data_IF_876126215246
#
_entry.id   IF_876126215246
#
_cell.length_a   1.000
_cell.length_b   1.000
_cell.length_c   1.000
_cell.angle_alpha   90.00
_cell.angle_beta   90.00
_cell.angle_gamma   90.00
#
_symmetry.space_group_name_H-M   'P 1'
#
loop_
_entity.id
_entity.type
_entity.pdbx_description
1 polymer ?
#
# COMPACT_ATOMS: atom_id res chain seq x y z
N UNK A 1 -18.21 -6.47 51.23
CA UNK A 1 -18.93 -7.39 52.03
C UNK A 1 -20.19 -7.95 52.16
N UNK A 2 -20.89 -6.62 51.73
CA UNK A 2 -22.57 -6.58 51.83
C UNK A 2 -23.28 -6.97 50.84
N UNK A 3 -22.77 -6.66 49.31
CA UNK A 3 -23.00 -7.26 48.39
C UNK A 3 -23.41 -8.67 48.21
N UNK A 4 -21.57 -9.15 48.67
CA UNK A 4 -21.56 -10.84 48.58
C UNK A 4 -22.46 -11.80 49.45
N UNK A 5 -22.83 -10.97 50.33
CA UNK A 5 -23.53 -11.04 51.40
C UNK A 5 -25.36 -11.44 51.13
N UNK A 6 -25.52 -10.30 49.89
CA UNK A 6 -26.99 -10.31 49.58
C UNK A 6 -27.32 -11.24 48.47
N UNK A 7 -26.18 -11.69 47.94
CA UNK A 7 -25.99 -12.63 46.37
C UNK A 7 -25.82 -14.35 46.69
N UNK A 8 -24.76 -14.63 47.83
CA UNK A 8 -25.11 -15.84 48.56
C UNK A 8 -26.73 -15.96 49.39
N UNK A 9 -27.42 -15.21 50.16
CA UNK A 9 -28.89 -15.40 50.46
C UNK A 9 -29.55 -15.38 49.58
N UNK A 10 -29.33 -14.93 48.44
CA UNK A 10 -30.79 -14.78 47.48
C UNK A 10 -30.57 -16.07 46.66
N UNK A 11 -29.41 -16.88 46.70
CA UNK A 11 -29.08 -17.87 46.05
C UNK A 11 -29.87 -19.12 46.84
N UNK A 12 -29.12 -18.72 48.12
CA UNK A 12 -29.75 -20.24 49.60
C UNK A 12 -31.59 -19.76 49.16
N UNK A 13 -32.30 -18.50 49.16
CA UNK A 13 -33.65 -18.23 49.08
C UNK A 13 -34.19 -18.66 48.28
N UNK A 14 -33.31 -19.11 46.86
CA UNK A 14 -33.75 -19.42 45.64
C UNK A 14 -34.24 -20.68 45.95
N UNK A 15 -32.99 -21.68 45.92
CA UNK A 15 -33.02 -22.83 46.40
C UNK A 15 -33.47 -22.92 47.41
N UNK A 16 -33.78 -23.23 48.46
CA UNK A 16 -34.69 -23.33 49.10
C UNK A 16 -36.10 -22.96 48.90
N UNK A 17 -36.55 -21.99 48.25
CA UNK A 17 -38.28 -21.77 47.82
C UNK A 17 -38.43 -22.60 46.69
N UNK A 18 -37.31 -23.32 45.71
CA UNK A 18 -37.67 -24.05 44.75
C UNK A 18 -38.05 -25.61 45.49
N UNK A 19 -37.50 -26.20 46.73
CA UNK A 19 -37.23 -27.34 47.62
C UNK A 19 -38.65 -27.10 47.68
N UNK A 20 -39.20 -26.04 48.62
CA UNK A 20 -39.75 -25.97 49.26
C UNK A 20 -41.31 -25.92 48.38
N UNK A 21 -41.35 -25.22 46.94
CA UNK A 21 -42.29 -25.59 46.12
C UNK A 21 -42.53 -26.77 45.25
N UNK A 22 -41.26 -27.35 44.91
CA UNK A 22 -41.43 -28.43 44.65
C UNK A 22 -41.77 -29.52 45.78
N UNK A 23 -41.59 -29.74 47.04
CA UNK A 23 -42.46 -30.51 47.63
C UNK A 23 -43.60 -29.96 48.03
N UNK A 24 -44.50 -28.89 48.22
CA UNK A 24 -45.89 -28.26 47.96
C UNK A 24 -46.51 -28.97 47.16
N UNK A 25 -46.16 -28.81 45.79
CA UNK A 25 -46.73 -29.36 44.35
C UNK A 25 -46.67 -31.05 44.85
N UNK A 26 -45.83 -31.80 45.41
CA UNK A 26 -46.12 -33.70 45.68
C UNK A 26 -46.81 -33.72 46.57
N UNK A 27 -47.29 -32.44 47.46
CA UNK A 27 -47.99 -32.96 48.45
C UNK A 27 -49.47 -32.63 47.96
N UNK A 28 -49.29 -31.56 47.43
CA UNK A 28 -51.20 -30.68 46.69
C UNK A 28 -51.34 -31.81 45.84
N UNK A 29 -50.78 -32.49 44.90
CA UNK A 29 -51.27 -33.84 44.23
C UNK A 29 -51.50 -34.80 45.14
N UNK A 30 -50.81 -35.71 45.74
CA UNK A 30 -51.37 -36.26 47.24
C UNK A 30 -52.65 -35.63 47.80
N UNK A 31 -52.47 -34.38 47.76
CA UNK A 31 -53.97 -34.53 48.55
C UNK A 31 -55.24 -33.53 47.65
N UNK A 32 -54.99 -33.65 46.88
CA UNK A 32 -56.33 -33.23 45.30
C UNK A 32 -56.63 -34.41 44.85
N UNK A 33 -55.91 -36.04 45.10
CA UNK A 33 -55.97 -37.05 44.14
C UNK A 33 -55.99 -37.09 43.48
N UNK A 34 -55.41 -36.10 42.49
CA UNK A 34 -55.38 -35.97 40.76
C UNK A 34 -54.34 -37.37 40.68
N UNK A 35 -53.13 -37.60 41.72
CA UNK A 35 -52.15 -38.85 41.80
C UNK A 35 -53.09 -39.88 42.43
N UNK A 36 -54.11 -40.91 41.66
CA UNK A 36 -54.44 -42.03 42.28
C UNK A 36 -53.78 -42.89 42.60
N UNK A 37 -52.90 -43.44 44.32
CA UNK A 37 -52.56 -44.83 44.69
C UNK A 37 -52.86 -45.73 43.87
N UNK A 38 -53.20 -46.11 42.85
CA UNK A 38 -52.68 -47.40 41.84
C UNK A 38 -51.79 -47.89 41.83
N UNK A 39 -51.64 -49.21 40.97
CA UNK A 39 -50.50 -50.08 41.41
C UNK A 39 -49.54 -49.08 40.10
N UNK A 40 -50.20 -48.67 39.18
CA UNK A 40 -49.65 -48.03 38.06
C UNK A 40 -48.20 -46.90 38.51
N UNK A 41 -48.37 -45.89 39.31
CA UNK A 41 -47.45 -45.07 39.93
C UNK A 41 -46.03 -46.04 40.41
N UNK A 42 -46.42 -46.85 41.19
CA UNK A 42 -45.01 -47.47 41.26
C UNK A 42 -43.90 -48.23 40.14
N UNK A 43 -44.93 -48.33 38.88
CA UNK A 43 -44.12 -48.98 38.23
C UNK A 43 -43.58 -48.10 37.09
N UNK A 44 -44.07 -47.13 37.28
CA UNK A 44 -43.52 -45.45 36.80
C UNK A 44 -42.47 -45.11 37.39
N UNK A 45 -42.39 -45.13 38.70
CA UNK A 45 -41.22 -44.77 40.04
C UNK A 45 -39.73 -45.80 40.05
N UNK A 46 -40.30 -46.96 39.33
CA UNK A 46 -39.25 -48.10 39.14
C UNK A 46 -38.62 -47.84 37.94
N UNK A 47 -38.94 -47.68 37.04
CA UNK A 47 -38.86 -47.31 35.56
C UNK A 47 -37.48 -46.03 35.40
N UNK A 48 -38.51 -44.72 36.23
CA UNK A 48 -37.29 -43.34 36.27
C UNK A 48 -36.22 -44.19 36.86
N UNK A 49 -35.98 -44.71 38.21
CA UNK A 49 -35.18 -45.47 39.24
C UNK A 49 -34.08 -45.96 38.40
N UNK A 50 -34.39 -47.06 37.28
CA UNK A 50 -33.34 -47.50 36.43
C UNK A 50 -32.85 -46.66 35.70
N UNK A 51 -33.62 -45.19 35.00
CA UNK A 51 -33.52 -44.52 34.49
C UNK A 51 -32.04 -43.86 34.81
N UNK A 52 -32.17 -43.22 35.57
CA UNK A 52 -31.36 -42.61 36.78
C UNK A 52 -30.32 -43.29 37.06
N UNK A 53 -30.38 -45.05 37.09
CA UNK A 53 -29.19 -45.65 37.82
C UNK A 53 -28.41 -46.22 36.67
N UNK A 54 -29.08 -46.17 35.03
CA UNK A 54 -28.27 -45.77 34.05
C UNK A 54 -27.40 -44.57 34.14
N UNK A 55 -28.31 -43.35 33.71
CA UNK A 55 -27.25 -42.30 33.35
C UNK A 55 -26.40 -42.45 34.16
N UNK A 56 -26.15 -42.72 35.96
CA UNK A 56 -25.31 -42.56 36.77
C UNK A 56 -24.41 -43.08 36.22
N UNK A 57 -24.31 -44.78 35.84
CA UNK A 57 -23.15 -45.68 35.98
C UNK A 57 -22.96 -44.99 34.03
N UNK A 58 -23.61 -44.78 33.21
CA UNK A 58 -23.35 -44.88 31.88
C UNK A 58 -23.05 -43.15 31.16
N UNK A 59 -23.51 -42.36 31.90
CA UNK A 59 -22.86 -41.36 31.58
C UNK A 59 -21.74 -40.58 31.40
N UNK A 60 -20.62 -41.28 32.45
CA UNK A 60 -19.24 -40.58 32.03
C UNK A 60 -18.78 -41.29 30.49
N UNK A 61 -19.45 -42.84 30.54
CA UNK A 61 -18.89 -43.57 29.50
C UNK A 61 -19.68 -42.49 28.31
N UNK A 62 -20.82 -42.40 28.32
CA UNK A 62 -21.14 -41.58 26.82
C UNK A 62 -20.74 -40.41 26.83
N UNK A 63 -20.32 -39.32 27.98
CA UNK A 63 -19.45 -38.35 27.34
C UNK A 63 -18.34 -38.36 27.02
N UNK A 64 -17.58 -39.51 27.12
CA UNK A 64 -16.06 -39.40 26.97
C UNK A 64 -16.70 -39.82 25.38
N UNK A 65 -17.29 -40.77 24.82
CA UNK A 65 -17.45 -41.01 23.67
C UNK A 65 -17.81 -39.80 22.69
N UNK A 66 -18.68 -39.03 23.36
CA UNK A 66 -19.06 -37.83 22.60
C UNK A 66 -17.96 -36.75 22.53
N UNK A 67 -17.01 -36.40 23.58
CA UNK A 67 -16.10 -35.95 23.41
C UNK A 67 -15.22 -36.17 22.43
N UNK A 68 -15.08 -37.78 22.19
CA UNK A 68 -14.04 -38.63 21.54
C UNK A 68 -14.22 -38.41 20.09
N UNK A 69 -16.07 -38.10 19.57
CA UNK A 69 -16.33 -38.16 18.51
C UNK A 69 -16.30 -36.64 18.03
N UNK A 70 -15.94 -35.85 19.14
CA UNK A 70 -16.42 -34.32 18.57
C UNK A 70 -14.84 -33.57 18.34
N UNK A 71 -13.78 -34.64 19.29
CA UNK A 71 -11.97 -34.76 18.68
C UNK A 71 -11.56 -35.11 17.12
N UNK A 72 -12.08 -36.04 16.95
CA UNK A 72 -12.15 -37.22 15.98
C UNK A 72 -12.70 -36.02 14.40
N UNK A 73 -13.80 -35.70 14.84
CA UNK A 73 -14.58 -34.17 14.04
C UNK A 73 -13.37 -33.08 13.47
N UNK A 74 -13.44 -32.80 15.00
CA UNK A 74 -12.19 -31.25 14.60
C UNK A 74 -10.79 -31.89 14.22
N UNK A 75 -10.39 -33.16 14.60
CA UNK A 75 -8.84 -33.25 13.71
C UNK A 75 -9.66 -33.48 12.17
N UNK A 76 -10.38 -33.86 11.99
CA UNK A 76 -10.60 -34.20 10.51
C UNK A 76 -10.84 -33.06 9.54
N UNK A 77 -11.70 -32.09 10.25
CA UNK A 77 -12.00 -30.76 10.10
C UNK A 77 -10.45 -29.96 9.42
N UNK A 78 -9.70 -30.30 10.80
CA UNK A 78 -8.11 -29.39 10.41
C UNK A 78 -7.46 -30.22 9.50
N UNK A 79 -7.27 -30.91 9.55
CA UNK A 79 -6.58 -31.98 8.52
C UNK A 79 -7.03 -31.55 6.97
N UNK A 80 -8.24 -31.59 6.54
CA UNK A 80 -8.51 -30.87 5.06
C UNK A 80 -8.67 -29.58 4.95
N UNK A 81 -8.51 -29.12 6.05
CA UNK A 81 -8.78 -27.46 5.96
C UNK A 81 -6.82 -26.67 5.53
N UNK A 82 -5.85 -27.73 6.54
CA UNK A 82 -4.76 -27.76 5.86
C UNK A 82 -4.13 -28.37 4.83
N UNK A 83 -4.78 -29.34 3.94
CA UNK A 83 -4.73 -29.94 3.19
C UNK A 83 -5.27 -28.67 1.83
N UNK A 84 -6.38 -28.31 2.09
CA UNK A 84 -6.52 -27.45 1.12
C UNK A 84 -5.61 -25.86 0.92
N UNK A 85 -5.50 -25.58 1.89
CA UNK A 85 -4.64 -24.59 2.14
C UNK A 85 -3.18 -24.68 1.53
N UNK A 86 -2.68 -25.81 1.78
CA UNK A 86 -1.33 -26.22 1.24
C UNK A 86 -1.54 -26.52 -0.87
N UNK A 87 -3.14 -27.08 -1.03
CA UNK A 87 -3.21 -26.67 -1.93
C UNK A 87 -3.07 -25.73 -2.76
N UNK A 88 -4.11 -24.71 -2.40
CA UNK A 88 -3.80 -23.23 -2.84
C UNK A 88 -3.04 -22.61 -2.67
N UNK A 89 -1.41 -22.59 -1.55
CA UNK A 89 -0.26 -22.44 -1.70
C UNK A 89 0.11 -22.64 -2.97
N UNK A 90 0.37 -24.01 -2.99
CA UNK A 90 1.02 -24.50 -4.40
C UNK A 90 0.75 -23.92 -5.58
N UNK A 91 -0.49 -24.53 -5.60
CA UNK A 91 -1.09 -23.78 -7.04
C UNK A 91 -0.38 -22.13 -6.78
N UNK A 92 -0.88 -21.28 -6.28
CA UNK A 92 -0.04 -19.71 -5.86
C UNK A 92 1.36 -20.05 -6.65
N UNK A 93 2.18 -20.35 -5.94
CA UNK A 93 3.80 -21.01 -6.19
C UNK A 93 3.52 -21.10 -7.48
N UNK A 94 3.53 -21.96 -8.15
CA UNK A 94 3.18 -22.52 -9.16
C UNK A 94 2.90 -21.47 -10.36
N UNK A 95 1.94 -20.51 -10.51
CA UNK A 95 1.56 -19.70 -11.12
C UNK A 95 2.32 -17.99 -10.59
N UNK A 96 2.99 -17.61 -10.00
CA UNK A 96 4.57 -17.29 -9.48
C UNK A 96 5.02 -17.23 -10.64
N UNK A 97 6.26 -18.51 -10.30
CA UNK A 97 6.98 -19.01 -11.33
C UNK A 97 7.12 -19.12 -12.30
N UNK A 98 5.23 -19.42 -12.42
CA UNK A 98 5.28 -19.16 -14.61
C UNK A 98 5.32 -17.54 -14.83
N UNK A 99 4.65 -16.37 -13.97
CA UNK A 99 5.00 -15.19 -14.26
C UNK A 99 6.17 -15.19 -14.46
N UNK A 100 6.79 -15.17 -13.05
CA UNK A 100 8.53 -14.58 -13.19
C UNK A 100 8.99 -14.91 -14.75
N UNK A 101 8.47 -16.48 -15.73
CA UNK A 101 9.19 -16.67 -16.56
C UNK A 101 8.85 -15.94 -18.00
N UNK A 102 7.26 -15.67 -17.71
CA UNK A 102 6.67 -14.90 -18.57
C UNK A 102 7.26 -13.62 -18.97
N UNK A 103 7.26 -13.07 -17.44
CA UNK A 103 7.94 -11.72 -17.07
C UNK A 103 9.49 -11.04 -18.23
N UNK A 104 10.48 -12.31 -17.46
CA UNK A 104 11.36 -12.28 -18.27
C UNK A 104 11.75 -12.28 -19.64
N UNK A 105 10.52 -13.22 -20.27
CA UNK A 105 10.23 -13.48 -21.86
C UNK A 105 9.87 -11.72 -22.20
N UNK A 106 8.89 -11.10 -22.11
CA UNK A 106 8.66 -9.85 -21.83
C UNK A 106 9.60 -8.70 -22.17
N UNK A 107 10.61 -8.71 -20.98
CA UNK A 107 11.77 -8.00 -20.62
C UNK A 107 12.82 -8.35 -21.85
N UNK A 108 12.86 -9.25 -22.13
CA UNK A 108 13.98 -9.81 -23.36
C UNK A 108 13.23 -9.12 -24.62
N UNK A 109 11.67 -9.52 -24.75
CA UNK A 109 11.75 -9.12 -26.20
C UNK A 109 11.54 -7.55 -26.17
N UNK A 110 10.96 -6.51 -25.37
CA UNK A 110 10.71 -5.25 -25.17
C UNK A 110 12.84 -4.62 -25.41
N UNK A 111 13.46 -5.36 -24.65
CA UNK A 111 15.03 -4.86 -25.00
C UNK A 111 15.70 -5.32 -26.51
N UNK A 112 14.61 -6.09 -26.65
CA UNK A 112 15.33 -6.82 -28.26
C UNK A 112 14.85 -5.35 -29.14
N UNK A 113 13.70 -5.08 -29.32
CA UNK A 113 13.30 -4.69 -30.12
C UNK A 113 13.80 -3.07 -29.77
N UNK A 114 14.05 -2.13 -28.32
CA UNK A 114 14.87 -1.31 -28.15
C UNK A 114 16.04 -1.48 -28.76
N UNK A 115 17.04 -2.61 -28.67
CA UNK A 115 18.31 -2.86 -29.20
C UNK A 115 18.09 -2.35 -31.00
N UNK A 116 17.22 -2.78 -31.66
CA UNK A 116 17.05 -2.71 -32.96
C UNK A 116 16.64 -1.48 -33.61
N UNK A 117 15.91 -0.62 -32.72
CA UNK A 117 15.36 0.97 -33.45
C UNK A 117 16.52 1.92 -32.63
N UNK A 118 17.20 1.42 -31.89
CA UNK A 118 18.41 2.32 -31.07
C UNK A 118 19.78 3.05 -32.70
N UNK A 119 20.06 1.95 -33.21
CA UNK A 119 21.04 2.27 -34.11
C UNK A 119 20.40 3.41 -35.14
N UNK A 120 18.90 3.07 -35.81
CA UNK A 120 18.16 3.75 -37.02
C UNK A 120 18.20 5.42 -35.92
N UNK A 121 17.21 5.65 -35.13
CA UNK A 121 17.74 6.67 -34.11
C UNK A 121 19.02 7.22 -34.15
N UNK A 122 20.22 6.65 -34.11
CA UNK A 122 21.32 7.19 -33.81
C UNK A 122 21.74 7.59 -35.45
N UNK A 123 21.67 6.80 -36.06
CA UNK A 123 22.29 7.49 -37.97
C UNK A 123 21.40 8.66 -37.86
N UNK A 124 20.11 8.94 -37.70
CA UNK A 124 19.11 9.87 -38.33
C UNK A 124 19.75 11.22 -37.51
N UNK A 125 20.28 10.63 -36.11
CA UNK A 125 20.43 11.70 -35.14
C UNK A 125 21.50 12.70 -35.71
N UNK A 126 22.85 11.78 -35.81
CA UNK A 126 24.41 12.05 -36.34
C UNK A 126 24.28 12.62 -37.98
N UNK A 127 23.18 12.50 -38.48
CA UNK A 127 22.96 13.57 -40.12
C UNK A 127 22.83 14.60 -40.04
N UNK A 128 21.42 14.75 -38.85
CA UNK A 128 21.13 16.16 -38.25
C UNK A 128 22.06 17.00 -37.68
N UNK A 129 22.80 16.40 -36.45
CA UNK A 129 23.57 17.17 -36.12
C UNK A 129 25.39 17.31 -36.69
N UNK A 130 25.38 16.67 -37.71
CA UNK A 130 25.94 17.37 -38.99
C UNK A 130 25.57 18.45 -39.69
N UNK A 131 24.40 18.22 -39.97
CA UNK A 131 24.08 19.59 -41.10
C UNK A 131 24.11 20.96 -39.91
N UNK A 132 23.56 20.67 -38.76
CA UNK A 132 23.35 21.86 -37.69
C UNK A 132 25.06 22.44 -37.54
N UNK A 133 26.00 21.34 -37.03
CA UNK A 133 27.44 21.46 -36.95
C UNK A 133 27.99 22.31 -38.68
N UNK A 134 27.66 22.06 -39.54
CA UNK A 134 28.55 22.57 -40.95
C UNK A 134 27.22 24.28 -40.77
N UNK A 135 25.97 24.19 -40.45
CA UNK A 135 25.44 25.27 -40.50
C UNK A 135 25.88 26.73 -39.78
N UNK A 136 26.20 26.16 -38.52
CA UNK A 136 26.81 26.65 -37.30
C UNK A 136 28.13 27.07 -37.82
N UNK A 137 29.13 26.28 -38.18
CA UNK A 137 30.26 26.54 -39.07
C UNK A 137 30.41 27.48 -40.27
N UNK A 138 29.03 27.76 -40.95
CA UNK A 138 29.16 28.44 -42.19
C UNK A 138 29.23 29.58 -41.56
N UNK A 139 27.94 29.81 -40.79
CA UNK A 139 27.56 31.29 -40.00
C UNK A 139 28.63 31.81 -39.04
N UNK A 140 29.46 30.91 -38.31
CA UNK A 140 30.94 31.37 -37.68
C UNK A 140 31.80 32.07 -38.77
N UNK A 141 31.43 31.10 -39.81
CA UNK A 141 32.68 31.94 -41.04
C UNK A 141 32.46 33.25 -41.55
N UNK A 142 31.01 33.31 -41.67
CA UNK A 142 30.29 34.60 -42.23
C UNK A 142 30.65 35.87 -41.36
N UNK A 143 30.63 35.99 -39.69
CA UNK A 143 30.82 36.39 -39.14
C UNK A 143 32.19 36.71 -38.45
N UNK A 144 32.91 35.80 -38.64
CA UNK A 144 34.23 36.61 -38.84
C UNK A 144 34.75 36.95 -39.83
N UNK A 145 34.39 36.70 -41.57
CA UNK A 145 34.91 37.36 -42.29
C UNK A 145 34.41 38.97 -42.34
N UNK A 146 32.88 38.96 -41.87
CA UNK A 146 31.63 40.14 -41.55
C UNK A 146 32.73 41.17 -40.72
N UNK A 147 33.24 40.85 -39.64
CA UNK A 147 34.30 41.30 -38.50
C UNK A 147 35.27 41.73 -38.99
N UNK A 148 36.38 40.94 -39.67
CA UNK A 148 37.45 41.39 -40.56
C UNK A 148 37.15 42.20 -41.42
N UNK A 149 36.28 42.48 -42.48
CA UNK A 149 36.11 43.26 -43.37
C UNK A 149 35.68 44.58 -43.02
N UNK A 150 34.77 44.20 -41.74
CA UNK A 150 34.59 45.56 -41.10
C UNK A 150 35.75 46.39 -40.23
N UNK A 151 36.85 45.63 -39.95
CA UNK A 151 37.97 45.97 -39.02
C UNK A 151 38.94 46.66 -40.18
N UNK A 152 38.93 46.07 -41.98
CA UNK A 152 39.82 46.92 -42.54
C UNK A 152 39.16 47.40 -43.16
N UNK A 153 37.90 48.15 -43.42
CA UNK A 153 36.97 49.01 -43.98
C UNK A 153 37.40 50.02 -43.33
N UNK A 154 36.71 50.16 -42.02
CA UNK A 154 37.33 50.84 -40.67
C UNK A 154 38.57 51.44 -40.68
N UNK A 155 39.64 50.51 -40.50
CA UNK A 155 40.69 50.97 -40.93
C UNK A 155 41.25 51.75 -41.86
N UNK A 156 40.98 51.39 -43.30
CA UNK A 156 40.88 52.27 -43.98
C UNK A 156 39.99 53.82 -43.77
N UNK A 157 38.69 53.66 -43.96
CA UNK A 157 38.26 55.14 -43.81
C UNK A 157 38.32 55.96 -43.13
N UNK A 158 39.19 55.34 -41.91
CA UNK A 158 40.07 56.16 -40.20
C UNK A 158 41.23 56.57 -40.94
N UNK A 159 41.56 56.05 -41.67
CA UNK A 159 43.06 56.76 -42.44
C UNK A 159 43.02 57.85 -43.33
N UNK A 160 42.03 57.61 -44.19
CA UNK A 160 41.49 58.70 -45.40
C UNK A 160 41.03 60.06 -44.88
N UNK A 161 40.30 60.30 -43.50
CA UNK A 161 39.59 60.79 -43.02
C UNK A 161 39.67 62.05 -41.72
N UNK A 162 41.03 60.94 -41.58
CA UNK A 162 41.81 61.41 -40.21
C UNK A 162 42.67 62.90 -40.13
N UNK A 163 43.22 63.10 -41.33
CA UNK A 163 43.91 63.70 -40.89
C UNK A 163 43.45 65.32 -40.66
N UNK A 164 42.29 65.48 -41.48
CA UNK A 164 41.07 67.13 -41.49
C UNK A 164 40.21 66.83 -40.77
N UNK A 165 39.61 65.76 -40.50
CA UNK A 165 38.55 65.51 -39.76
C UNK A 165 39.04 65.61 -37.75
N UNK A 166 40.02 64.56 -37.67
CA UNK A 166 40.41 64.81 -36.21
C UNK A 166 41.47 65.87 -35.90
N UNK A 167 42.18 66.71 -36.59
CA UNK A 167 42.81 68.21 -36.74
C UNK A 167 41.35 69.23 -35.98
N UNK A 168 40.34 68.94 -36.74
CA UNK A 168 39.79 70.00 -36.33
C UNK A 168 38.24 69.41 -35.41
N UNK A 169 38.55 68.10 -34.76
CA UNK A 169 37.94 67.53 -33.77
C UNK A 169 38.27 67.81 -32.53
N UNK A 170 39.77 67.96 -32.73
CA UNK A 170 40.74 67.98 -31.72
C UNK A 170 40.81 70.01 -31.15
N UNK A 171 40.32 70.38 -32.64
CA UNK A 171 40.72 71.73 -31.90
C UNK A 171 39.14 72.64 -31.24
N UNK A 172 38.33 71.96 -32.02
CA UNK A 172 37.18 72.27 -31.21
C UNK A 172 37.05 71.56 -29.78
N UNK A 173 37.21 70.42 -29.60
CA UNK A 173 37.76 70.08 -27.94
C UNK A 173 38.51 70.94 -26.89
N UNK A 174 39.76 71.64 -27.67
CA UNK A 174 40.84 72.23 -27.16
C UNK A 174 39.76 73.82 -27.15
N UNK A 175 38.60 74.22 -27.84
CA UNK A 175 38.18 74.91 -28.00
C UNK A 175 37.16 75.43 -27.18
N UNK A 176 36.31 73.94 -26.74
CA UNK A 176 35.79 73.61 -25.84
C UNK A 176 36.65 73.79 -24.35
N UNK A 177 37.26 73.19 -24.05
CA UNK A 177 38.53 73.12 -22.95
C UNK A 177 38.30 74.40 -22.83
N UNK A 178 39.13 75.33 -23.77
CA UNK A 178 39.29 76.39 -22.76
C UNK A 178 38.36 77.84 -22.65
N UNK A 179 37.18 77.28 -23.43
CA UNK A 179 36.22 78.11 -22.86
C UNK A 179 35.70 77.49 -21.68
N UNK A 180 35.99 76.11 -20.95
CA UNK A 180 35.66 75.91 -19.66
C UNK A 180 36.67 76.41 -18.54
N UNK A 181 37.90 76.39 -19.30
CA UNK A 181 39.16 77.09 -18.51
C UNK A 181 38.70 78.45 -18.31
N UNK A 182 38.12 79.12 -19.20
CA UNK A 182 38.14 80.79 -19.30
C UNK A 182 36.47 81.09 -18.18
N UNK A 183 35.42 79.94 -18.30
CA UNK A 183 34.64 80.03 -17.00
C UNK A 183 35.09 79.76 -15.69
N UNK A 184 36.30 79.27 -15.01
CA UNK A 184 36.73 79.25 -13.97
C UNK A 184 37.66 80.42 -13.53
N UNK A 185 36.80 81.18 -12.61
CA UNK A 185 37.37 82.18 -12.05
C UNK A 185 38.38 81.38 -10.89
N UNK A 186 39.92 81.09 -10.90
CA UNK A 186 40.58 81.48 -9.93
C UNK A 186 41.02 82.89 -9.73
N UNK A 187 40.47 84.01 -8.44
CA UNK A 187 40.81 84.76 -7.76
C UNK A 187 41.79 85.84 -8.62
#
# INVERSE_FOLDING_TARGET
MHLRLRRVVKEITCTIGAYVFGTGLILYFLSKEIHVMTPEPISVTSTVGLIAYIIENYGASIGEFADKLNEQIIANLEEVKQASIKYVQNATDLEKSQQALIQSSITFLMSREITLLWPVYKEVKDHLDYHISVQNMMRWKEQEHMINWGEKHVAQSIFVQQEKETIVKCIVDLMLLAKEAQAQPVL
#
